data_IF_930030058538
#
_entry.id   IF_930030058538
#
_cell.length_a   1.000
_cell.length_b   1.000
_cell.length_c   1.000
_cell.angle_alpha   90.00
_cell.angle_beta   90.00
_cell.angle_gamma   90.00
#
_symmetry.space_group_name_H-M   'P 1'
#
loop_
_entity.id
_entity.type
_entity.pdbx_description
1 polymer ?
#
# COMPACT_ATOMS: atom_id res chain seq x y z
N UNK A 1 30.90 -31.37 -17.02
CA UNK A 1 29.72 -30.49 -16.85
C UNK A 1 28.88 -30.43 -15.87
N UNK A 2 29.91 -29.74 -15.14
CA UNK A 2 29.15 -29.13 -13.59
C UNK A 2 28.10 -28.44 -13.51
N UNK A 3 26.63 -29.26 -12.58
CA UNK A 3 25.87 -28.08 -12.71
C UNK A 3 26.10 -27.11 -11.39
N UNK A 4 26.30 -26.11 -11.29
CA UNK A 4 25.85 -25.34 -10.26
C UNK A 4 24.50 -24.71 -9.49
N UNK A 5 24.71 -25.90 -8.51
CA UNK A 5 23.79 -26.09 -7.51
C UNK A 5 23.47 -25.01 -6.37
N UNK A 6 24.14 -23.68 -6.43
CA UNK A 6 24.27 -22.51 -5.53
C UNK A 6 23.58 -21.69 -5.83
N UNK A 7 22.35 -21.62 -7.19
CA UNK A 7 21.53 -21.18 -7.53
C UNK A 7 20.20 -22.08 -7.22
N UNK A 8 19.80 -22.80 -7.19
CA UNK A 8 18.79 -23.52 -6.65
C UNK A 8 18.42 -22.75 -5.84
N UNK A 9 17.29 -22.04 -5.72
CA UNK A 9 15.85 -21.62 -4.60
C UNK A 9 15.60 -22.73 -3.81
N UNK A 10 15.59 -22.87 -2.49
CA UNK A 10 14.43 -23.50 -2.03
C UNK A 10 13.13 -22.80 -1.96
N UNK A 11 12.29 -23.84 -1.57
CA UNK A 11 10.70 -23.63 -2.09
C UNK A 11 10.48 -22.62 -0.87
N UNK A 12 11.13 -22.33 0.14
CA UNK A 12 10.54 -21.47 1.09
C UNK A 12 11.60 -19.99 0.50
N UNK A 13 12.51 -20.13 -0.17
CA UNK A 13 12.93 -18.80 -0.77
C UNK A 13 12.07 -17.79 -1.93
N UNK A 14 11.84 -19.25 -2.93
CA UNK A 14 10.92 -18.76 -4.09
C UNK A 14 9.03 -18.44 -2.93
N UNK A 15 8.66 -18.83 -1.86
CA UNK A 15 7.62 -18.18 -1.60
C UNK A 15 7.71 -16.49 -1.03
N UNK A 16 8.83 -16.64 0.04
CA UNK A 16 9.10 -15.06 0.03
C UNK A 16 9.10 -14.32 -0.48
N UNK A 17 9.88 -14.73 -1.64
CA UNK A 17 9.54 -13.42 -2.90
C UNK A 17 8.51 -13.43 -3.37
N UNK A 18 7.36 -14.32 -4.18
CA UNK A 18 6.29 -14.00 -4.13
C UNK A 18 5.40 -13.05 -3.73
N UNK A 19 5.22 -13.68 -2.05
CA UNK A 19 4.94 -12.69 -0.75
C UNK A 19 5.37 -11.08 -0.79
N UNK A 20 6.75 -10.95 -1.18
CA UNK A 20 7.43 -9.46 -1.40
C UNK A 20 6.88 -9.32 -2.59
N UNK A 21 7.02 -9.84 -3.57
CA UNK A 21 6.27 -8.99 -4.85
C UNK A 21 4.58 -8.63 -4.74
N UNK A 22 4.07 -9.65 -4.44
CA UNK A 22 2.48 -9.21 -4.40
C UNK A 22 2.64 -7.78 -3.55
N UNK A 23 3.59 -7.85 -2.09
CA UNK A 23 3.02 -6.50 -0.72
C UNK A 23 3.39 -5.78 -2.31
N UNK A 24 4.56 -6.05 -2.53
CA UNK A 24 5.28 -4.49 -3.18
C UNK A 24 4.56 -4.07 -4.83
N UNK A 25 3.33 -5.01 -4.98
CA UNK A 25 2.55 -4.67 -6.33
C UNK A 25 1.20 -4.23 -5.69
N UNK A 26 0.63 -4.62 -4.97
CA UNK A 26 -0.27 -3.60 -3.71
C UNK A 26 0.01 -2.55 -3.11
N UNK A 27 1.65 -2.03 -2.33
CA UNK A 27 1.62 -1.01 -2.09
C UNK A 27 1.83 -0.32 -3.47
N UNK A 28 2.41 -0.46 -4.41
CA UNK A 28 2.36 0.45 -5.93
C UNK A 28 1.12 1.20 -5.88
N UNK A 29 -0.05 -0.26 -6.22
CA UNK A 29 -1.34 0.40 -6.31
C UNK A 29 -1.81 1.40 -5.80
N UNK A 30 -1.72 0.92 -4.23
CA UNK A 30 -2.39 1.99 -3.14
C UNK A 30 -1.84 3.41 -3.57
N UNK A 31 -0.28 3.51 -3.47
CA UNK A 31 0.00 4.52 -3.96
C UNK A 31 -0.48 5.46 -5.25
N UNK A 32 -0.23 5.11 -6.19
CA UNK A 32 -1.19 5.78 -7.60
C UNK A 32 -2.33 5.99 -7.29
N UNK A 33 -3.62 4.82 -6.80
CA UNK A 33 -4.52 5.88 -6.09
C UNK A 33 -5.23 6.98 -5.19
N UNK A 34 -3.80 6.91 -4.19
CA UNK A 34 -4.06 7.83 -3.13
C UNK A 34 -3.69 9.19 -4.39
N UNK A 35 -2.43 9.19 -4.84
CA UNK A 35 -2.10 10.50 -5.65
C UNK A 35 -3.28 10.79 -6.72
N UNK A 36 -3.92 9.99 -7.15
CA UNK A 36 -5.18 10.55 -7.85
C UNK A 36 -6.27 10.83 -7.19
N UNK A 37 -6.77 10.01 -6.59
CA UNK A 37 -8.50 9.71 -5.80
C UNK A 37 -8.09 10.77 -4.50
N UNK A 38 -7.31 10.48 -3.91
CA UNK A 38 -7.10 10.89 -2.37
C UNK A 38 -6.41 12.58 -2.33
N UNK A 39 -5.21 12.69 -2.85
CA UNK A 39 -4.37 13.85 -2.45
C UNK A 39 -5.31 15.30 -3.37
N UNK A 40 -5.67 14.85 -3.92
CA UNK A 40 -6.50 16.63 -5.03
C UNK A 40 -7.72 16.97 -3.63
N UNK A 41 -8.30 15.71 -2.61
CA UNK A 41 -9.17 16.27 -1.84
C UNK A 41 -8.55 16.68 -0.45
N UNK A 42 -7.78 16.07 -0.27
CA UNK A 42 -6.80 16.89 0.80
C UNK A 42 -5.96 18.32 0.23
N UNK A 43 -5.93 18.28 -0.85
CA UNK A 43 -5.15 19.75 -1.37
C UNK A 43 -6.61 20.90 -0.96
N UNK A 44 -7.97 20.28 -1.70
CA UNK A 44 -8.87 21.67 -1.21
C UNK A 44 -9.43 21.51 -0.25
N UNK A 45 -9.08 20.26 0.85
CA UNK A 45 -9.16 20.92 1.96
C UNK A 45 -8.23 21.46 2.97
N UNK A 46 -6.94 21.72 2.86
CA UNK A 46 -6.02 22.52 3.29
C UNK A 46 -5.94 23.71 2.50
N UNK A 47 -6.89 24.22 1.24
CA UNK A 47 -6.60 25.28 1.03
C UNK A 47 -8.41 26.07 1.57
N UNK A 48 -9.20 25.10 1.62
CA UNK A 48 -10.62 25.74 1.91
C UNK A 48 -10.32 26.32 3.89
N UNK A 49 -9.60 25.15 4.58
CA UNK A 49 -9.32 25.46 5.90
C UNK A 49 -8.49 27.12 5.69
N UNK A 50 -7.39 26.91 4.97
CA UNK A 50 -6.11 28.17 5.09
C UNK A 50 -7.10 29.54 4.59
N UNK A 51 -8.02 29.35 3.22
CA UNK A 51 -8.65 30.34 3.14
C UNK A 51 -9.71 30.90 3.97
N UNK A 52 -10.60 30.28 4.60
CA UNK A 52 -11.55 30.53 5.53
C UNK A 52 -11.15 30.95 6.81
N UNK A 53 -9.61 30.44 7.33
CA UNK A 53 -9.45 30.45 8.66
C UNK A 53 -9.24 30.01 9.31
N UNK A 54 -9.76 28.47 9.24
CA UNK A 54 -10.55 27.49 10.11
C UNK A 54 -9.62 26.17 9.40
N UNK A 55 -9.88 25.22 10.34
CA UNK A 55 -9.44 23.86 10.48
C UNK A 55 -9.32 23.36 8.64
N UNK A 56 -9.12 22.50 8.04
CA UNK A 56 -9.53 21.71 7.02
C UNK A 56 -9.98 20.53 7.53
N UNK A 57 -11.30 20.52 6.29
CA UNK A 57 -12.27 18.79 7.10
C UNK A 57 -11.61 18.33 5.92
N UNK A 58 -11.54 17.29 6.51
CA UNK A 58 -11.03 15.95 5.90
C UNK A 58 -11.91 14.94 5.60
N UNK A 59 -12.94 15.17 5.73
CA UNK A 59 -14.33 13.82 6.25
C UNK A 59 -14.08 13.29 4.28
N UNK A 60 -13.67 13.65 3.41
CA UNK A 60 -13.42 13.55 2.11
C UNK A 60 -13.06 12.41 1.57
N UNK A 61 -11.38 12.86 1.84
CA UNK A 61 -9.92 12.63 2.06
C UNK A 61 -10.17 11.12 3.10
N UNK A 62 -10.81 11.19 3.93
CA UNK A 62 -10.72 10.21 4.69
C UNK A 62 -11.48 8.44 4.42
N UNK A 63 -12.71 9.50 3.61
CA UNK A 63 -13.70 8.36 2.80
C UNK A 63 -12.72 8.01 1.45
N UNK A 64 -12.76 8.75 0.90
CA UNK A 64 -11.58 8.38 -0.48
C UNK A 64 -10.56 7.04 0.04
N UNK A 65 -9.47 7.68 1.16
CA UNK A 65 -8.72 6.87 1.82
C UNK A 65 -8.95 5.08 2.16
N UNK A 66 -10.29 5.27 3.11
CA UNK A 66 -10.91 3.95 3.13
C UNK A 66 -11.29 3.13 2.40
N UNK A 67 -11.70 3.68 1.14
CA UNK A 67 -12.14 3.26 0.08
C UNK A 67 -10.72 1.92 -0.85
N UNK A 68 -10.15 2.97 -0.75
CA UNK A 68 -8.56 2.72 -1.48
C UNK A 68 -8.02 1.32 -0.52
N UNK A 69 -8.25 1.86 0.17
CA UNK A 69 -7.71 0.02 1.16
C UNK A 69 -8.41 -0.80 1.44
N UNK A 70 -9.76 -0.72 0.93
CA UNK A 70 -10.72 -1.73 0.65
C UNK A 70 -10.75 -2.52 -0.45
N UNK A 71 -10.49 -1.68 -1.30
CA UNK A 71 -10.11 -2.28 -2.91
C UNK A 71 -8.60 -3.23 -3.12
N UNK A 72 -8.02 -2.42 -2.06
CA UNK A 72 -6.53 -2.56 -2.21
C UNK A 72 -5.76 -3.34 -1.01
N UNK A 73 -6.46 -4.62 -0.23
CA UNK A 73 -6.30 -4.90 0.92
C UNK A 73 -4.21 -5.20 0.82
N UNK A 74 -4.09 -4.86 2.08
CA UNK A 74 -2.73 -5.01 2.46
C UNK A 74 -2.63 -6.94 2.71
N UNK A 75 -1.63 -7.53 2.29
CA UNK A 75 -1.55 -8.90 3.00
C UNK A 75 -1.74 -9.03 4.25
N UNK A 76 -2.73 -10.00 5.16
CA UNK A 76 -2.41 -10.27 6.42
C UNK A 76 -0.75 -10.71 6.26
N UNK A 77 0.04 -9.49 7.34
CA UNK A 77 1.49 -10.42 7.62
C UNK A 77 1.54 -11.48 8.04
N UNK A 78 1.82 -12.57 7.51
CA UNK A 78 2.15 -13.75 8.04
C UNK A 78 2.68 -13.82 9.25
N UNK A 79 2.19 -13.08 10.25
CA UNK A 79 2.87 -13.36 11.66
C UNK A 79 3.63 -14.35 11.95
N UNK A 80 4.68 -15.02 12.26
CA UNK A 80 4.90 -16.22 12.68
C UNK A 80 4.44 -16.35 14.08
N UNK A 81 3.42 -17.57 13.89
CA UNK A 81 2.58 -17.76 15.60
C UNK A 81 3.84 -18.65 15.91
N UNK A 82 4.65 -17.59 16.85
CA UNK A 82 5.94 -18.40 17.63
C UNK A 82 4.88 -19.25 18.83
N UNK A 83 5.78 -20.71 18.38
CA UNK A 83 5.15 -21.51 18.99
C UNK A 83 4.90 -21.62 20.47
#
# INVERSE_FOLDING_TARGET
>A
MNIDFSQLKTAEQLQADKERVELDGILATRRAAYLSESDPLRLEADYDGLSQGNAPDYTAWLASVADIKKRFPLPKAVVPTKD
#
